data_IF_984835904227
#
_entry.id   IF_984835904227
#
_cell.length_a   1.000
_cell.length_b   1.000
_cell.length_c   1.000
_cell.angle_alpha   90.00
_cell.angle_beta   90.00
_cell.angle_gamma   90.00
#
_symmetry.space_group_name_H-M   'P 1'
#
loop_
_entity.id
_entity.type
_entity.pdbx_description
1 polymer ?
#
# COMPACT_ATOMS: atom_id res chain seq x y z
N UNK A 1 6.07 14.89 -24.31
CA UNK A 1 4.93 14.58 -22.91
C UNK A 1 5.74 14.77 -21.78
N UNK A 2 5.63 15.64 -20.79
CA UNK A 2 6.25 15.22 -19.03
C UNK A 2 6.30 14.12 -18.19
N UNK A 3 7.24 13.08 -18.27
CA UNK A 3 6.79 11.95 -17.41
C UNK A 3 6.21 12.19 -16.19
N UNK A 4 6.65 13.25 -15.46
CA UNK A 4 6.47 13.63 -13.90
C UNK A 4 4.97 14.97 -14.01
N UNK A 5 4.29 15.23 -13.58
CA UNK A 5 2.90 16.05 -13.00
C UNK A 5 2.79 16.16 -11.37
N UNK A 6 2.29 17.27 -11.10
CA UNK A 6 1.70 17.92 -10.22
C UNK A 6 0.33 16.97 -10.33
N UNK A 7 -0.15 16.03 -9.11
CA UNK A 7 -1.08 15.74 -8.83
C UNK A 7 -2.05 16.67 -7.71
N UNK A 8 -3.04 17.41 -8.22
CA UNK A 8 -3.87 18.57 -7.31
C UNK A 8 -4.45 17.89 -5.83
N UNK A 9 -4.51 16.80 -6.30
CA UNK A 9 -5.47 16.15 -5.19
C UNK A 9 -4.33 15.80 -3.99
N UNK A 10 -3.06 14.90 -4.19
CA UNK A 10 -2.88 14.95 -2.92
C UNK A 10 -1.39 15.44 -2.82
N UNK A 11 -1.44 16.95 -3.36
CA UNK A 11 -0.01 18.06 -3.24
C UNK A 11 1.07 17.81 -3.59
N UNK A 12 1.46 16.22 -4.74
CA UNK A 12 2.54 15.91 -4.32
C UNK A 12 2.98 15.81 -5.89
N UNK A 13 3.75 15.63 -6.12
CA UNK A 13 4.36 15.00 -7.61
C UNK A 13 4.34 13.69 -8.15
N UNK A 14 3.98 13.23 -8.92
CA UNK A 14 3.80 12.10 -9.29
C UNK A 14 3.85 11.19 -11.03
N UNK A 15 4.19 9.81 -11.13
CA UNK A 15 4.80 10.01 -12.36
C UNK A 15 3.78 9.30 -13.15
N UNK A 16 3.28 9.78 -14.83
CA UNK A 16 2.35 8.76 -15.54
C UNK A 16 0.96 9.73 -15.38
N UNK A 17 0.85 10.58 -14.41
CA UNK A 17 -0.66 10.99 -14.20
C UNK A 17 -1.60 11.39 -15.74
N UNK A 18 -0.66 11.72 -16.26
CA UNK A 18 -1.47 12.01 -17.78
C UNK A 18 -0.56 11.01 -18.86
N UNK A 19 0.24 9.94 -18.78
CA UNK A 19 0.37 9.29 -19.39
C UNK A 19 0.23 7.65 -18.90
N UNK A 20 -0.65 6.81 -19.53
CA UNK A 20 -0.59 5.94 -19.48
C UNK A 20 0.03 4.31 -19.76
N UNK A 21 1.16 4.88 -20.59
CA UNK A 21 2.11 3.79 -21.07
C UNK A 21 3.26 3.68 -19.43
N UNK A 22 3.60 5.39 -19.26
CA UNK A 22 4.19 5.29 -18.09
C UNK A 22 4.27 4.87 -17.04
N UNK A 23 2.91 4.84 -16.27
CA UNK A 23 2.00 4.80 -15.29
C UNK A 23 2.46 3.11 -15.37
N UNK A 24 1.77 2.30 -16.44
CA UNK A 24 1.89 0.97 -16.81
C UNK A 24 3.34 0.64 -16.40
N UNK A 25 4.09 0.85 -17.28
CA UNK A 25 5.22 0.53 -17.30
C UNK A 25 6.50 0.96 -15.72
N UNK A 26 6.05 1.64 -14.82
CA UNK A 26 7.50 2.77 -14.41
C UNK A 26 6.65 2.23 -12.86
N UNK A 27 4.94 2.26 -12.56
CA UNK A 27 4.61 1.45 -11.43
C UNK A 27 4.05 0.88 -11.26
N UNK A 28 2.95 0.12 -12.18
CA UNK A 28 1.96 -1.05 -11.99
C UNK A 28 2.86 -2.26 -12.15
N UNK A 29 3.85 -1.92 -12.96
CA UNK A 29 4.80 -3.32 -13.35
C UNK A 29 5.40 -3.85 -12.12
N UNK A 30 6.46 -2.95 -12.06
CA UNK A 30 7.07 -2.91 -10.58
C UNK A 30 6.19 -3.58 -9.41
N UNK A 31 4.86 -3.22 -9.04
CA UNK A 31 3.98 -3.37 -8.12
C UNK A 31 3.46 -4.81 -7.96
N UNK A 32 2.96 -5.22 -9.39
CA UNK A 32 2.56 -6.14 -9.84
C UNK A 32 3.65 -7.37 -9.47
N UNK A 33 5.13 -6.82 -10.00
CA UNK A 33 6.08 -7.81 -9.57
C UNK A 33 6.80 -7.93 -8.49
N UNK A 34 6.49 -7.18 -7.57
CA UNK A 34 6.75 -7.30 -5.91
C UNK A 34 5.66 -8.09 -5.13
N UNK A 35 4.47 -8.00 -5.76
CA UNK A 35 3.56 -8.49 -5.04
C UNK A 35 3.23 -9.73 -5.00
N UNK A 36 3.87 -10.65 -6.20
CA UNK A 36 3.67 -11.71 -6.51
C UNK A 36 4.51 -12.68 -5.76
N UNK A 37 6.01 -12.00 -6.17
CA UNK A 37 7.16 -12.33 -5.38
C UNK A 37 6.78 -12.48 -3.66
N UNK A 38 6.30 -11.23 -3.16
CA UNK A 38 6.07 -10.95 -1.83
C UNK A 38 5.02 -12.13 -1.52
N UNK A 39 3.97 -12.33 -2.35
CA UNK A 39 2.77 -13.69 -1.81
C UNK A 39 3.53 -14.69 -2.16
N UNK A 40 4.26 -15.15 -3.01
CA UNK A 40 5.03 -16.37 -2.87
C UNK A 40 5.62 -16.92 -2.07
N UNK A 41 6.91 -15.79 -1.41
CA UNK A 41 7.96 -15.90 0.21
C UNK A 41 6.69 -15.73 1.21
N UNK A 42 5.94 -14.70 1.38
CA UNK A 42 5.18 -15.21 2.71
C UNK A 42 4.23 -16.73 2.70
N UNK A 43 3.62 -17.07 1.28
CA UNK A 43 2.89 -18.17 1.59
C UNK A 43 4.08 -19.94 1.66
N UNK A 44 5.22 -19.05 1.23
CA UNK A 44 6.33 -20.26 1.37
C UNK A 44 6.96 -20.35 2.99
N UNK A 45 7.49 -19.00 3.45
CA UNK A 45 7.39 -19.14 4.83
C UNK A 45 6.29 -19.31 5.50
N UNK A 46 4.78 -19.06 5.64
CA UNK A 46 3.80 -19.81 6.18
C UNK A 46 3.69 -21.22 6.44
N UNK A 47 3.95 -22.36 4.44
CA UNK A 47 3.75 -23.42 5.02
C UNK A 47 5.59 -24.02 5.22
N UNK A 48 6.52 -23.23 5.56
CA UNK A 48 7.39 -23.65 6.11
C UNK A 48 7.56 -23.81 7.57
N UNK A 49 6.53 -23.06 8.67
CA UNK A 49 6.30 -22.71 9.61
C UNK A 49 5.24 -23.69 10.24
N UNK A 50 4.44 -24.25 9.11
CA UNK A 50 3.26 -25.13 9.58
C UNK A 50 4.06 -26.26 9.93
N UNK A 51 5.38 -26.79 9.09
CA UNK A 51 5.74 -27.85 8.96
C UNK A 51 6.52 -28.28 10.02
N UNK A 52 7.24 -27.01 10.02
CA UNK A 52 7.92 -26.91 11.62
C UNK A 52 7.06 -27.15 13.02
N UNK A 53 5.77 -26.64 13.11
CA UNK A 53 4.82 -26.64 14.11
C UNK A 53 4.47 -28.26 14.51
N UNK A 54 4.20 -28.59 13.17
CA UNK A 54 3.93 -30.23 12.91
C UNK A 54 4.75 -31.02 13.52
N UNK A 55 6.17 -30.97 13.11
CA UNK A 55 7.46 -31.61 13.63
C UNK A 55 7.28 -31.47 15.23
N UNK A 56 7.54 -30.54 16.16
CA UNK A 56 7.70 -29.92 17.12
C UNK A 56 6.57 -30.54 18.07
N UNK A 57 5.22 -30.43 17.86
CA UNK A 57 3.98 -30.88 18.60
C UNK A 57 4.00 -32.15 18.70
N UNK A 58 4.88 -33.23 18.16
CA UNK A 58 5.09 -34.43 18.45
C UNK A 58 5.97 -34.97 19.22
N UNK A 59 7.14 -33.88 19.34
CA UNK A 59 8.13 -34.14 20.67
C UNK A 59 7.67 -33.51 21.72
N UNK A 60 6.24 -33.48 22.48
CA UNK A 60 5.51 -32.80 23.59
C UNK A 60 6.07 -31.41 23.69
N UNK A 61 6.44 -30.59 23.35
CA UNK A 61 7.05 -29.43 23.29
C UNK A 61 6.20 -27.80 23.38
N UNK A 62 6.43 -27.41 24.74
CA UNK A 62 5.59 -26.10 24.30
C UNK A 62 5.60 -25.15 23.33
N UNK A 63 4.45 -25.23 22.42
CA UNK A 63 4.33 -24.27 21.08
C UNK A 63 3.76 -22.77 21.11
N UNK A 64 3.17 -22.95 22.53
CA UNK A 64 2.38 -21.13 22.47
C UNK A 64 3.64 -19.58 22.37
N UNK A 65 4.43 -20.07 21.97
CA UNK A 65 5.53 -18.57 21.78
C UNK A 65 5.44 -18.56 20.43
N UNK A 66 5.83 -20.13 20.01
CA UNK A 66 5.80 -19.87 18.29
C UNK A 66 4.14 -19.56 17.63
N UNK A 67 3.19 -20.17 18.05
CA UNK A 67 1.72 -20.12 17.85
C UNK A 67 1.74 -18.22 18.06
N UNK A 68 1.58 -17.58 18.98
CA UNK A 68 1.90 -16.24 18.80
C UNK A 68 2.57 -15.60 18.08
N UNK A 69 4.00 -15.86 17.78
CA UNK A 69 4.86 -15.57 16.63
C UNK A 69 3.95 -16.01 14.66
N UNK A 70 3.57 -17.13 15.10
CA UNK A 70 2.76 -17.16 13.80
C UNK A 70 1.54 -16.53 13.21
N UNK A 71 0.99 -16.33 14.36
CA UNK A 71 -0.42 -15.42 14.31
C UNK A 71 0.21 -14.03 13.85
N UNK A 72 1.13 -13.73 14.62
CA UNK A 72 1.19 -12.05 14.33
C UNK A 72 2.00 -12.08 12.67
N UNK A 73 2.95 -13.15 12.18
CA UNK A 73 3.74 -13.31 11.06
C UNK A 73 2.24 -12.48 9.90
N UNK A 74 1.12 -13.75 10.50
CA UNK A 74 0.38 -13.83 9.30
C UNK A 74 -0.77 -12.96 9.40
N UNK A 75 -1.02 -12.50 10.08
CA UNK A 75 -1.85 -10.95 10.24
C UNK A 75 -1.13 -10.09 9.67
N UNK A 76 -0.14 -9.40 9.50
CA UNK A 76 0.77 -8.95 9.29
C UNK A 76 0.93 -8.52 7.58
N UNK A 77 1.56 -10.35 7.57
CA UNK A 77 1.26 -10.60 6.25
C UNK A 77 -0.01 -9.88 5.13
N UNK A 78 -1.29 -10.56 5.96
CA UNK A 78 -2.60 -10.13 5.19
C UNK A 78 -2.85 -8.40 5.33
N UNK A 79 -2.61 -7.69 6.03
CA UNK A 79 -2.67 -6.88 6.18
C UNK A 79 -1.92 -5.47 5.11
N UNK A 80 -0.71 -6.03 4.78
CA UNK A 80 0.09 -5.52 3.84
C UNK A 80 -0.41 -6.00 2.40
N UNK A 81 -0.64 -7.09 2.21
CA UNK A 81 -0.98 -7.72 0.70
C UNK A 81 -2.29 -7.11 0.33
N UNK A 82 -3.33 -7.06 1.44
CA UNK A 82 -4.94 -6.76 1.21
C UNK A 82 -4.92 -4.89 0.85
N UNK A 83 -4.16 -4.00 0.88
CA UNK A 83 -4.36 -2.78 0.97
C UNK A 83 -3.15 -2.59 -0.74
N UNK A 84 -2.05 -3.26 -0.89
CA UNK A 84 -1.41 -3.86 -2.25
C UNK A 84 -2.32 -3.98 -2.86
N UNK A 85 -2.86 -5.58 -2.93
CA UNK A 85 -4.44 -5.62 -3.62
C UNK A 85 -5.19 -4.19 -4.54
N UNK A 86 -5.87 -3.83 -3.44
CA UNK A 86 -6.72 -2.63 -3.83
C UNK A 86 -6.12 -1.44 -4.15
N UNK A 87 -4.56 -1.19 -3.82
CA UNK A 87 -4.03 0.09 -5.01
C UNK A 87 -3.72 -0.38 -6.12
N UNK A 88 -3.67 -2.03 -6.84
CA UNK A 88 -3.21 -2.34 -8.22
C UNK A 88 -4.83 -2.33 -8.30
N UNK A 89 -5.58 -2.91 -7.93
CA UNK A 89 -7.29 -2.35 -8.45
C UNK A 89 -6.96 -1.29 -8.86
N UNK A 90 -7.21 0.05 -7.83
CA UNK A 90 -7.57 1.02 -8.15
C UNK A 90 -6.47 1.54 -9.17
N UNK A 91 -5.46 0.98 -9.29
CA UNK A 91 -4.48 1.71 -10.36
C UNK A 91 -5.29 0.86 -12.02
N UNK A 92 -5.25 -0.24 -11.81
CA UNK A 92 -5.56 -1.10 -12.84
C UNK A 92 -7.00 -0.14 -13.73
N UNK A 93 -8.25 0.21 -12.87
CA UNK A 93 -9.37 1.17 -12.64
C UNK A 93 -9.11 2.22 -13.71
N UNK A 94 -8.10 3.38 -13.25
CA UNK A 94 -7.77 4.27 -13.43
C UNK A 94 -7.28 3.96 -15.07
N UNK A 95 -6.60 3.16 -15.11
CA UNK A 95 -5.83 2.50 -16.49
C UNK A 95 -7.05 2.55 -17.54
N UNK A 96 -8.17 1.59 -17.37
CA UNK A 96 -9.03 1.27 -18.22
C UNK A 96 -9.79 2.27 -18.50
N UNK A 97 -10.10 3.20 -17.77
CA UNK A 97 -11.09 4.77 -18.26
C UNK A 97 -10.28 5.64 -18.46
N UNK A 98 -9.00 5.96 -18.52
CA UNK A 98 -8.41 6.83 -18.56
C UNK A 98 -8.85 7.61 -20.01
N UNK A 99 -8.55 6.59 -21.10
CA UNK A 99 -9.11 7.48 -22.25
C UNK A 99 -10.94 7.71 -22.16
N UNK A 100 -11.27 7.05 -21.85
CA UNK A 100 -12.54 7.74 -22.21
C UNK A 100 -12.86 9.14 -21.33
N UNK A 101 -12.30 9.43 -20.23
CA UNK A 101 -12.22 10.45 -19.14
C UNK A 101 -11.75 11.06 -19.85
N UNK A 102 -10.89 11.26 -20.63
CA UNK A 102 -9.62 12.17 -21.91
C UNK A 102 -10.73 12.39 -22.72
N UNK A 103 -11.61 11.87 -23.18
CA UNK A 103 -12.55 12.04 -24.35
C UNK A 103 -13.23 13.01 -23.73
N UNK A 104 -13.99 12.32 -22.36
CA UNK A 104 -15.11 13.18 -21.75
C UNK A 104 -14.26 14.51 -21.55
N UNK A 105 -13.31 14.95 -20.73
CA UNK A 105 -12.66 16.35 -20.59
C UNK A 105 -11.88 16.91 -22.22
N UNK A 106 -11.71 16.39 -23.37
CA UNK A 106 -11.42 17.56 -24.32
C UNK A 106 -12.67 17.78 -24.93
N UNK A 107 -14.13 16.59 -24.71
CA UNK A 107 -15.53 17.94 -25.32
C UNK A 107 -16.24 18.86 -24.28
N UNK A 108 -15.77 17.95 -22.83
CA UNK A 108 -16.08 19.71 -21.77
C UNK A 108 -15.40 21.02 -22.11
N UNK A 109 -14.18 20.61 -22.74
CA UNK A 109 -13.21 22.55 -22.86
C UNK A 109 -13.20 22.53 -23.90
N UNK A 110 -13.35 21.75 -24.88
CA UNK A 110 -14.23 22.05 -26.56
C UNK A 110 -15.30 22.87 -26.67
N UNK A 111 -16.39 22.72 -25.79
CA UNK A 111 -17.81 23.11 -25.56
C UNK A 111 -17.97 24.40 -24.89
N UNK A 112 -16.54 24.64 -23.89
CA UNK A 112 -16.57 25.92 -23.03
C UNK A 112 -16.05 27.04 -24.38
N UNK A 113 -16.64 28.33 -24.53
CA UNK A 113 -16.55 29.54 -25.41
C UNK A 113 -15.40 30.22 -25.50
N UNK A 114 -14.01 29.68 -24.13
CA UNK A 114 -13.28 30.14 -23.72
C UNK A 114 -12.10 29.94 -24.30
N UNK A 115 -12.23 28.46 -25.29
CA UNK A 115 -11.35 27.89 -25.80
C UNK A 115 -11.83 27.30 -27.38
N UNK A 116 -10.62 27.45 -28.49
CA UNK A 116 -11.27 27.64 -29.85
C UNK A 116 -10.68 26.00 -30.46
N UNK A 117 -10.55 25.11 -29.40
CA UNK A 117 -10.07 24.03 -29.90
C UNK A 117 -11.61 22.72 -30.93
N UNK A 118 -10.88 22.05 -31.79
CA UNK A 118 -12.03 21.17 -32.58
C UNK A 118 -12.65 19.64 -31.62
N UNK A 119 -14.28 20.33 -31.74
CA UNK A 119 -14.62 18.83 -30.56
C UNK A 119 -14.30 17.74 -31.40
N UNK A 120 -14.19 16.18 -30.74
CA UNK A 120 -13.68 15.33 -31.52
C UNK A 120 -15.78 14.46 -31.67
N UNK A 121 -15.33 13.99 -32.78
CA UNK A 121 -17.00 13.05 -33.76
C UNK A 121 -17.22 12.08 -32.97
N UNK A 122 -16.78 11.61 -32.20
CA UNK A 122 -17.40 10.35 -31.24
C UNK A 122 -18.32 10.73 -30.08
N UNK A 123 -19.97 10.16 -30.26
CA UNK A 123 -20.77 9.69 -29.75
C UNK A 123 -20.50 8.60 -28.65
N UNK A 124 -19.29 9.05 -27.81
CA UNK A 124 -19.19 8.01 -26.29
C UNK A 124 -19.83 8.65 -25.41
N UNK A 125 -20.57 7.97 -24.08
CA UNK A 125 -21.77 8.65 -23.45
C UNK A 125 -20.24 8.63 -22.19
N UNK A 126 -20.82 10.24 -21.38
CA UNK A 126 -19.96 10.71 -20.42
C UNK A 126 -19.32 9.70 -19.56
N UNK A 127 -17.96 9.95 -19.75
CA UNK A 127 -17.51 8.82 -18.47
C UNK A 127 -16.35 9.76 -17.50
N UNK A 128 -16.68 9.59 -16.37
CA UNK A 128 -16.15 10.99 -15.50
C UNK A 128 -15.51 10.01 -14.17
N UNK A 129 -13.79 10.71 -13.55
CA UNK A 129 -13.13 9.65 -12.79
C UNK A 129 -13.57 9.61 -11.30
N UNK A 130 -14.32 8.47 -10.48
CA UNK A 130 -14.88 8.87 -9.77
C UNK A 130 -13.69 8.60 -8.43
N UNK A 131 -14.12 10.37 -7.54
CA UNK A 131 -13.34 10.58 -7.15
C UNK A 131 -13.17 9.68 -5.32
N UNK A 132 -14.24 8.87 -5.48
CA UNK A 132 -14.15 7.82 -4.42
C UNK A 132 -12.90 7.01 -4.36
N UNK A 133 -12.70 6.72 -5.60
CA UNK A 133 -11.34 5.68 -6.04
C UNK A 133 -9.66 5.75 -5.59
N UNK A 134 -10.00 7.26 -6.13
CA UNK A 134 -8.88 7.54 -5.67
C UNK A 134 -8.24 8.02 -4.23
N UNK A 135 -9.60 8.17 -3.55
CA UNK A 135 -9.53 8.60 -1.96
C UNK A 135 -9.26 7.27 -1.38
N UNK A 136 -10.14 6.33 -1.84
CA UNK A 136 -9.68 4.46 -1.67
C UNK A 136 -8.02 3.99 -1.24
N UNK A 137 -7.49 4.36 -3.04
CA UNK A 137 -6.06 4.55 -2.80
C UNK A 137 -5.27 4.89 -2.14
N UNK A 138 -5.32 7.05 -2.30
CA UNK A 138 -4.50 6.85 -1.15
C UNK A 138 -4.54 6.50 0.18
N UNK A 139 -5.77 6.05 0.77
CA UNK A 139 -6.04 5.53 1.86
C UNK A 139 -5.04 4.31 2.11
N UNK A 140 -5.04 3.19 1.38
CA UNK A 140 -4.48 2.12 1.03
C UNK A 140 -3.24 1.76 1.30
N UNK A 141 -2.33 3.51 0.51
CA UNK A 141 -1.31 3.22 0.76
C UNK A 141 -0.51 4.20 2.15
N UNK A 142 -1.51 4.83 2.87
CA UNK A 142 -0.92 5.22 4.10
C UNK A 142 -1.44 4.18 5.33
N UNK A 143 -2.21 2.76 5.02
CA UNK A 143 -2.34 2.14 6.01
C UNK A 143 -0.92 1.34 6.24
N UNK A 144 -0.25 0.90 5.36
CA UNK A 144 0.44 0.06 5.33
C UNK A 144 1.63 1.09 6.59
N UNK A 145 2.23 1.80 6.26
CA UNK A 145 2.77 2.60 7.38
C UNK A 145 2.17 2.99 8.94
N UNK A 146 1.01 3.18 8.83
CA UNK A 146 -0.02 2.46 10.28
C UNK A 146 0.31 1.58 10.98
N UNK A 147 0.45 0.66 9.63
CA UNK A 147 0.23 -1.13 10.23
C UNK A 147 2.16 -1.25 10.96
N UNK A 148 2.66 -0.71 10.12
CA UNK A 148 4.15 -1.25 10.82
C UNK A 148 4.32 -0.41 11.60
N UNK A 149 3.32 0.41 12.34
CA UNK A 149 3.83 1.53 13.52
C UNK A 149 3.52 0.04 14.85
N UNK A 150 2.00 0.24 14.37
CA UNK A 150 1.51 -1.13 15.72
C UNK A 150 2.16 -2.36 15.75
N UNK A 151 2.81 -2.67 14.40
CA UNK A 151 4.14 -3.83 15.15
C UNK A 151 5.16 -3.41 15.91
N UNK A 152 5.44 -2.52 15.88
CA UNK A 152 6.44 -2.16 17.24
C UNK A 152 6.07 -1.82 18.57
N UNK A 153 4.82 -1.60 18.63
CA UNK A 153 4.03 -1.24 20.05
C UNK A 153 3.89 -2.71 20.51
N UNK A 154 4.85 -2.66 21.36
CA UNK A 154 5.17 -3.78 22.24
C UNK A 154 5.27 -3.44 23.71
N UNK A 155 5.13 -4.17 24.67
CA UNK A 155 5.37 -3.79 26.06
C UNK A 155 6.54 -3.94 26.53
N UNK A 156 7.52 -4.57 25.44
CA UNK A 156 8.70 -4.37 25.58
C UNK A 156 9.44 -3.28 24.89
N UNK A 157 8.84 -2.49 24.17
CA UNK A 157 9.38 -0.97 23.52
C UNK A 157 8.58 -0.20 24.69
N UNK A 158 7.69 -0.02 25.36
CA UNK A 158 7.57 0.54 26.41
C UNK A 158 8.21 0.72 27.51
N UNK A 159 8.97 -0.84 27.84
CA UNK A 159 9.82 -1.03 29.32
C UNK A 159 11.57 -0.03 28.47
N UNK A 160 11.50 -0.63 27.31
CA UNK A 160 12.93 0.11 26.63
C UNK A 160 12.94 1.35 26.70
N UNK A 161 11.44 2.12 26.78
CA UNK A 161 11.55 3.42 26.40
C UNK A 161 11.39 4.06 27.61
N UNK A 162 10.58 3.88 28.67
CA UNK A 162 11.18 4.02 30.36
C UNK A 162 12.09 3.78 30.97
N UNK A 163 12.86 3.25 30.36
CA UNK A 163 14.66 3.00 31.26
C UNK A 163 15.02 3.72 30.39
N UNK A 164 14.89 4.13 29.19
CA UNK A 164 15.76 5.28 28.39
C UNK A 164 15.56 6.94 28.98
N UNK A 165 14.08 6.79 29.14
CA UNK A 165 13.78 8.01 30.11
C UNK A 165 14.34 8.32 31.82
N UNK A 166 13.96 7.08 32.22
CA UNK A 166 14.74 7.06 33.67
C UNK A 166 16.46 7.38 33.82
N UNK A 167 17.05 6.84 32.81
CA UNK A 167 18.22 7.29 32.09
C UNK A 167 18.54 8.87 32.35
N UNK A 168 17.90 8.99 31.46
CA UNK A 168 17.87 10.94 30.59
C UNK A 168 17.66 11.56 32.10
N UNK A 169 16.59 11.65 32.70
CA UNK A 169 16.03 12.06 34.38
C UNK A 169 17.39 11.63 35.48
N UNK A 170 18.52 10.86 35.11
CA UNK A 170 19.44 10.99 36.02
C UNK A 170 19.39 9.70 37.45
N UNK A 171 18.24 8.87 36.87
CA UNK A 171 17.95 8.16 38.27
C UNK A 171 19.11 6.81 38.02
N UNK A 172 20.01 7.02 38.75
CA UNK A 172 20.71 5.89 38.45
C UNK A 172 19.97 4.76 38.75
N UNK A 173 19.93 3.66 37.95
CA UNK A 173 19.35 2.56 39.02
C UNK A 173 21.13 2.00 39.46
N UNK A 174 20.88 1.69 40.97
CA UNK A 174 21.97 1.18 41.97
C UNK A 174 21.43 -0.40 41.90
N UNK A 175 22.25 -0.95 41.13
CA UNK A 175 22.30 -2.48 41.05
C UNK A 175 22.09 -2.72 42.55
N UNK A 176 21.37 -3.72 43.02
CA UNK A 176 21.15 -4.25 43.57
C UNK A 176 21.78 -5.38 43.45
N UNK A 177 23.30 -5.79 44.18
CA UNK A 177 24.14 -7.16 44.32
C UNK A 177 23.06 -7.80 45.02
#
# INVERSE_FOLDING_TARGET
MAIISGDVLSGVCYVGLWDAEALRGWVLAPLCVYLVLGTAFLLAGFVSLFRIRTVMKHDGTKTDKLEKLMIRIGVFGVLYTVPALIVIACLFYEQARYDAWVLTWHRDMCAAPLYSIPCPFARSEPQRPKFEVFMIKYLMTMIVGITSSFWIWSGKTLVSWRQFFDRLKGRRVEAYV
#
